data_IF_808666909867
#
_entry.id   IF_808666909867
#
_cell.length_a   1.000
_cell.length_b   1.000
_cell.length_c   1.000
_cell.angle_alpha   90.00
_cell.angle_beta   90.00
_cell.angle_gamma   90.00
#
_symmetry.space_group_name_H-M   'P 1'
#
loop_
_entity.id
_entity.type
_entity.pdbx_description
1 polymer ?
#
# COMPACT_ATOMS: atom_id res chain seq x y z
N UNK A 1 -34.07 7.69 -5.97
CA UNK A 1 -33.90 9.00 -5.76
C UNK A 1 -35.04 9.41 -4.55
N UNK A 2 -34.46 9.53 -3.60
CA UNK A 2 -35.09 10.26 -2.08
C UNK A 2 -36.15 11.48 -2.95
N UNK A 3 -35.67 11.72 -3.60
CA UNK A 3 -36.14 13.26 -3.84
C UNK A 3 -37.29 12.92 -4.95
N UNK A 4 -37.85 11.89 -5.46
CA UNK A 4 -38.51 11.45 -6.34
C UNK A 4 -39.81 11.24 -5.82
N UNK A 5 -40.38 12.27 -6.28
CA UNK A 5 -41.86 12.05 -5.74
C UNK A 5 -42.74 10.81 -5.81
N UNK A 6 -42.79 9.77 -6.74
CA UNK A 6 -43.30 8.78 -6.95
C UNK A 6 -42.19 8.06 -6.53
N UNK A 7 -41.42 7.65 -6.08
CA UNK A 7 -40.48 6.51 -5.30
C UNK A 7 -39.32 6.36 -6.65
N UNK A 8 -39.04 6.81 -7.95
CA UNK A 8 -38.79 6.42 -9.24
C UNK A 8 -37.01 6.50 -9.00
N UNK A 9 -36.49 5.58 -8.93
CA UNK A 9 -35.43 5.56 -9.09
C UNK A 9 -34.38 6.02 -10.06
N UNK A 10 -33.45 7.46 -10.09
CA UNK A 10 -33.18 7.96 -10.73
C UNK A 10 -30.82 7.52 -11.14
N UNK A 11 -30.73 7.76 -12.37
CA UNK A 11 -29.23 6.86 -12.15
C UNK A 11 -28.77 8.55 -13.04
N UNK A 12 -27.59 9.18 -12.10
CA UNK A 12 -26.56 10.01 -11.84
C UNK A 12 -25.67 9.40 -12.48
N UNK A 13 -25.02 10.24 -13.42
CA UNK A 13 -23.33 9.98 -13.56
C UNK A 13 -22.52 10.94 -12.84
N UNK A 14 -21.50 10.25 -12.11
CA UNK A 14 -20.85 11.32 -11.01
C UNK A 14 -19.42 10.52 -11.48
N UNK A 15 -18.59 12.01 -11.58
CA UNK A 15 -17.32 11.62 -12.09
C UNK A 15 -16.95 11.84 -10.61
N UNK A 16 -15.70 10.71 -10.12
CA UNK A 16 -15.09 10.75 -8.98
C UNK A 16 -13.70 10.65 -9.32
N UNK A 17 -12.84 11.85 -8.24
CA UNK A 17 -11.45 11.90 -8.78
C UNK A 17 -10.89 11.12 -8.80
N UNK A 18 -9.92 10.77 -9.36
CA UNK A 18 -8.84 9.70 -8.86
C UNK A 18 -7.89 10.29 -7.79
N UNK A 19 -7.68 8.93 -6.67
CA UNK A 19 -6.78 9.81 -5.79
C UNK A 19 -7.59 10.05 -4.55
N UNK A 20 -8.88 10.11 -4.72
CA UNK A 20 -10.15 10.95 -3.74
C UNK A 20 -9.36 9.73 -1.95
N UNK A 21 -9.49 10.38 -1.27
CA UNK A 21 -9.50 9.89 -0.13
C UNK A 21 -11.06 9.48 0.47
N UNK A 22 -10.91 8.29 1.77
CA UNK A 22 -12.21 8.22 2.42
C UNK A 22 -12.62 9.70 3.30
N UNK A 23 -13.72 9.85 3.25
CA UNK A 23 -14.33 11.02 4.11
C UNK A 23 -14.55 12.44 3.76
N UNK A 24 -14.01 12.24 2.09
CA UNK A 24 -14.08 12.98 1.09
C UNK A 24 -15.58 13.18 0.35
N UNK A 25 -15.91 14.82 0.13
CA UNK A 25 -17.74 14.59 -0.56
C UNK A 25 -16.86 15.05 -1.68
N UNK A 26 -18.14 14.81 -2.80
CA UNK A 26 -18.28 15.24 -4.14
C UNK A 26 -19.49 16.05 -4.32
N UNK A 27 -19.63 16.92 -4.70
CA UNK A 27 -20.71 17.75 -5.18
C UNK A 27 -21.57 17.48 -6.10
N UNK A 28 -22.50 18.10 -6.11
CA UNK A 28 -23.41 17.73 -7.54
C UNK A 28 -24.33 19.04 -7.50
N UNK A 29 -23.91 19.47 -8.17
CA UNK A 29 -25.28 21.19 -8.08
C UNK A 29 -26.29 21.03 -8.83
N UNK A 30 -27.04 21.19 -8.14
CA UNK A 30 -28.68 21.20 -9.16
C UNK A 30 -29.40 20.10 -8.56
N UNK A 31 -28.28 18.94 -8.28
CA UNK A 31 -29.22 17.67 -8.22
C UNK A 31 -29.10 17.28 -6.34
N UNK A 32 -29.46 18.29 -5.76
CA UNK A 32 -30.30 18.29 -4.24
C UNK A 32 -31.71 18.06 -4.58
N UNK A 33 -32.18 18.72 -3.09
CA UNK A 33 -33.86 18.92 -3.04
C UNK A 33 -34.26 20.25 -4.30
N UNK A 34 -35.66 20.09 -4.33
CA UNK A 34 -36.05 21.25 -5.03
C UNK A 34 -36.00 22.43 -4.41
N UNK A 35 -36.09 23.58 -4.94
CA UNK A 35 -35.88 24.71 -4.24
C UNK A 35 -37.66 25.04 -3.95
N UNK A 36 -37.58 26.42 -3.29
CA UNK A 36 -39.11 26.75 -3.01
C UNK A 36 -39.35 27.94 -4.10
N UNK A 37 -40.57 28.00 -4.00
CA UNK A 37 -40.90 29.25 -4.76
C UNK A 37 -40.36 29.69 -6.21
N UNK A 38 -39.74 28.48 -7.14
CA UNK A 38 -39.45 28.37 -8.30
C UNK A 38 -38.08 28.65 -8.24
N UNK A 39 -37.32 28.43 -7.13
CA UNK A 39 -36.35 28.63 -6.98
C UNK A 39 -35.39 27.11 -7.63
N UNK A 40 -33.70 27.32 -7.62
CA UNK A 40 -33.31 26.60 -8.41
C UNK A 40 -32.89 24.92 -7.02
N UNK A 41 -32.97 24.27 -7.44
CA UNK A 41 -32.44 22.84 -7.04
C UNK A 41 -31.42 23.33 -6.10
N UNK A 42 -30.86 22.55 -4.75
CA UNK A 42 -29.79 22.69 -3.82
C UNK A 42 -28.87 21.81 -4.66
N UNK A 43 -28.15 21.00 -3.90
CA UNK A 43 -26.68 20.60 -4.13
C UNK A 43 -27.32 19.20 -3.42
N UNK A 44 -26.51 18.46 -4.20
CA UNK A 44 -26.29 16.88 -3.64
C UNK A 44 -24.78 16.58 -2.97
N UNK A 45 -24.51 16.10 -1.60
CA UNK A 45 -23.20 15.84 -1.54
C UNK A 45 -22.99 14.17 -1.38
N UNK A 46 -22.10 13.73 -2.15
CA UNK A 46 -22.01 12.16 -1.85
C UNK A 46 -20.73 12.16 -1.15
N UNK A 47 -20.94 11.68 0.35
CA UNK A 47 -19.52 10.90 0.74
C UNK A 47 -19.06 10.08 0.41
N UNK A 48 -17.22 9.73 0.12
CA UNK A 48 -16.80 8.75 -0.41
C UNK A 48 -16.48 7.89 0.79
N UNK A 49 -16.39 7.11 0.55
CA UNK A 49 -15.95 5.59 1.01
C UNK A 49 -15.15 4.46 0.35
N UNK A 50 -13.93 4.79 0.76
CA UNK A 50 -12.65 4.07 -0.37
C UNK A 50 -12.37 2.99 0.41
N UNK A 51 -12.47 1.35 -0.25
CA UNK A 51 -12.20 0.09 0.40
C UNK A 51 -10.44 0.36 0.54
N UNK A 52 -10.20 -0.30 1.13
CA UNK A 52 -8.98 -0.64 1.85
C UNK A 52 -8.42 -1.37 1.16
N UNK A 53 -6.98 -1.52 0.12
CA UNK A 53 -6.35 -2.91 -0.73
C UNK A 53 -5.94 -3.86 0.37
N UNK A 54 -6.37 -4.70 0.63
CA UNK A 54 -5.15 -6.20 1.46
C UNK A 54 -3.75 -5.93 1.35
N UNK A 55 -2.92 -5.45 2.43
CA UNK A 55 -1.53 -5.71 2.18
C UNK A 55 -0.99 -3.99 1.85
N UNK A 56 -1.98 -3.02 1.69
CA UNK A 56 -1.88 -1.50 1.44
C UNK A 56 -2.50 -0.40 2.82
N UNK A 57 -1.14 -0.07 3.26
CA UNK A 57 -1.86 1.18 4.48
C UNK A 57 -1.93 2.46 3.76
N UNK A 58 -2.80 3.72 3.46
CA UNK A 58 -2.62 4.66 2.93
C UNK A 58 -2.64 5.55 3.81
N UNK A 59 -1.70 6.39 3.56
CA UNK A 59 -1.08 7.69 4.77
C UNK A 59 -1.12 8.58 3.45
N UNK A 60 -2.49 9.81 3.12
CA UNK A 60 -2.13 10.73 2.00
C UNK A 60 -1.93 9.79 0.73
N UNK A 61 -1.12 10.37 0.06
CA UNK A 61 -0.68 10.06 -0.94
C UNK A 61 0.07 8.43 -0.98
N UNK A 62 1.19 8.53 0.16
CA UNK A 62 2.29 7.36 0.57
C UNK A 62 1.02 6.22 0.75
N UNK A 63 1.45 5.40 0.51
CA UNK A 63 1.12 3.89 0.84
C UNK A 63 2.72 2.97 1.14
N UNK A 64 1.75 2.30 2.39
CA UNK A 64 2.68 1.79 3.30
C UNK A 64 2.48 -0.05 3.30
N UNK A 65 3.51 -0.92 2.94
CA UNK A 65 3.61 -2.38 2.50
C UNK A 65 4.54 -3.01 2.88
N UNK A 66 4.91 -4.07 3.00
CA UNK A 66 5.66 -5.41 3.36
C UNK A 66 5.58 -6.11 2.27
N UNK A 67 7.09 -6.81 2.49
CA UNK A 67 7.81 -7.47 1.51
C UNK A 67 8.77 -8.54 2.64
N UNK A 68 8.55 -9.67 2.29
CA UNK A 68 8.92 -10.80 3.20
C UNK A 68 10.02 -11.41 2.12
N UNK A 69 11.50 -11.96 3.00
CA UNK A 69 12.39 -12.05 1.97
C UNK A 69 13.02 -13.14 2.76
N UNK A 70 13.14 -14.27 1.81
CA UNK A 70 13.99 -15.64 2.64
C UNK A 70 15.27 -14.83 3.67
N UNK A 71 16.26 -15.47 4.59
CA UNK A 71 16.70 -15.40 5.17
C UNK A 71 18.64 -14.98 4.58
N UNK A 72 18.35 -16.22 3.54
CA UNK A 72 19.39 -16.47 2.97
C UNK A 72 19.90 -14.93 1.96
N UNK A 73 18.52 -14.44 1.28
CA UNK A 73 18.54 -13.57 0.15
C UNK A 73 18.96 -12.39 1.46
N UNK A 74 18.39 -12.03 2.69
CA UNK A 74 19.16 -10.69 3.54
C UNK A 74 20.48 -10.56 3.27
N UNK A 75 20.97 -11.83 4.15
CA UNK A 75 22.24 -12.24 4.32
C UNK A 75 23.34 -12.04 3.04
N UNK A 76 23.04 -12.47 1.92
CA UNK A 76 23.74 -12.72 0.75
C UNK A 76 23.33 -11.43 -0.21
N UNK A 77 22.59 -10.64 -0.43
CA UNK A 77 22.12 -9.89 -0.41
C UNK A 77 21.48 -10.55 -2.24
N UNK A 78 20.24 -10.06 -3.02
CA UNK A 78 19.50 -10.73 -4.16
C UNK A 78 18.83 -9.50 -4.43
N UNK A 79 17.60 -10.48 -4.81
CA UNK A 79 16.46 -9.46 -5.21
C UNK A 79 14.73 -9.76 -4.57
N UNK A 80 14.09 -8.95 -4.53
CA UNK A 80 12.62 -9.29 -4.44
C UNK A 80 11.90 -8.89 -5.16
N UNK A 81 10.62 -9.38 -5.96
CA UNK A 81 9.68 -8.76 -6.07
C UNK A 81 8.15 -8.21 -5.38
N UNK A 82 8.17 -7.10 -5.43
CA UNK A 82 7.51 -6.33 -4.63
C UNK A 82 6.43 -5.70 -5.42
N UNK A 83 4.90 -5.73 -5.07
CA UNK A 83 3.90 -5.64 -6.21
C UNK A 83 3.32 -3.86 -5.87
N UNK A 84 3.23 -3.21 -6.20
CA UNK A 84 2.61 -2.14 -6.34
C UNK A 84 1.62 -1.85 -6.65
N UNK A 85 0.97 -0.55 -7.12
CA UNK A 85 -0.58 -0.26 -7.21
C UNK A 85 -0.45 -0.56 -8.96
N UNK A 86 0.84 -0.04 -9.75
CA UNK A 86 0.78 -0.05 -11.02
C UNK A 86 1.51 -1.34 -11.86
N UNK A 87 1.60 -2.65 -10.52
CA UNK A 87 2.29 -3.80 -11.37
C UNK A 87 3.87 -3.99 -10.24
N UNK A 88 4.08 -5.20 -10.66
CA UNK A 88 5.35 -5.54 -9.58
C UNK A 88 6.87 -5.21 -10.11
N UNK A 89 7.64 -4.48 -9.21
CA UNK A 89 8.97 -4.33 -9.65
C UNK A 89 10.05 -4.94 -8.75
N UNK A 90 10.96 -5.04 -9.46
CA UNK A 90 12.09 -5.69 -8.84
C UNK A 90 13.01 -4.99 -8.10
N UNK A 91 13.06 -5.54 -6.89
CA UNK A 91 13.83 -4.17 -5.81
C UNK A 91 15.07 -5.51 -5.18
N UNK A 92 16.25 -4.10 -5.38
CA UNK A 92 17.57 -5.07 -4.69
C UNK A 92 17.44 -4.99 -3.58
N UNK A 93 17.84 -6.71 -3.25
CA UNK A 93 18.06 -6.36 -1.65
C UNK A 93 19.78 -6.29 -1.37
N UNK A 94 20.14 -5.55 -0.44
CA UNK A 94 21.72 -5.80 -0.40
C UNK A 94 21.93 -6.56 0.64
N UNK A 95 23.37 -6.96 0.63
CA UNK A 95 23.54 -8.06 1.54
C UNK A 95 23.72 -7.38 2.90
N UNK A 96 23.25 -8.13 3.93
CA UNK A 96 23.45 -7.64 5.27
C UNK A 96 21.77 -6.97 5.50
N UNK A 97 20.98 -7.01 5.26
CA UNK A 97 19.84 -6.06 4.69
C UNK A 97 19.23 -6.69 6.13
N UNK A 98 18.69 -5.18 6.87
CA UNK A 98 17.89 -5.95 8.41
C UNK A 98 16.62 -6.40 8.32
N UNK A 99 16.04 -6.87 9.04
CA UNK A 99 14.68 -6.74 9.51
C UNK A 99 13.89 -5.55 9.72
N UNK A 100 13.30 -4.87 9.17
CA UNK A 100 12.76 -3.15 9.14
C UNK A 100 13.36 -2.95 8.60
N UNK A 101 14.42 -3.14 7.64
CA UNK A 101 14.47 -2.21 6.23
C UNK A 101 13.37 -1.56 5.57
N UNK A 102 13.17 0.10 5.49
CA UNK A 102 12.52 0.31 4.62
C UNK A 102 12.95 0.75 3.10
N UNK A 103 12.64 0.64 2.19
CA UNK A 103 12.80 1.10 0.95
C UNK A 103 11.61 1.92 0.13
N UNK A 104 12.30 3.06 -0.36
CA UNK A 104 11.17 3.66 -0.89
C UNK A 104 10.79 3.58 -2.13
N UNK A 105 9.82 3.38 -2.93
CA UNK A 105 9.64 3.32 -4.16
C UNK A 105 9.11 4.53 -4.57
N UNK A 106 9.71 5.22 -4.95
CA UNK A 106 9.76 7.08 -5.67
C UNK A 106 8.15 6.84 -6.70
N UNK A 107 6.90 7.11 -6.86
CA UNK A 107 6.20 7.18 -7.74
C UNK A 107 4.67 6.03 -7.77
N UNK A 108 5.16 5.48 -6.87
CA UNK A 108 4.58 4.49 -6.54
C UNK A 108 3.27 4.35 -5.59
N UNK A 109 3.04 5.74 -4.83
CA UNK A 109 1.97 5.62 -4.17
C UNK A 109 0.60 6.31 -4.94
N UNK A 110 -0.23 7.13 -4.30
CA UNK A 110 -1.54 7.57 -4.59
C UNK A 110 -1.53 8.75 -5.53
N UNK A 111 -2.34 8.88 -7.18
CA UNK A 111 -2.32 9.89 -7.84
C UNK A 111 -2.83 11.28 -7.09
N UNK A 112 -2.35 12.22 -7.44
CA UNK A 112 -2.81 13.29 -6.75
C UNK A 112 -4.48 13.67 -7.65
N UNK A 113 -5.35 14.24 -7.08
CA UNK A 113 -6.06 14.40 -7.39
C UNK A 113 -5.75 15.93 -8.17
N UNK A 114 -5.03 16.54 -8.07
CA UNK A 114 -5.11 17.74 -8.88
C UNK A 114 -4.23 17.70 -9.87
N UNK A 115 -3.53 17.01 -10.09
CA UNK A 115 -2.11 16.70 -10.87
C UNK A 115 -2.16 15.40 -11.30
N UNK A 116 -2.25 14.59 -12.01
CA UNK A 116 -2.62 12.91 -12.68
C UNK A 116 -1.28 12.94 -12.81
N UNK A 117 0.03 14.10 -13.19
CA UNK A 117 1.59 13.20 -13.14
C UNK A 117 2.05 13.31 -12.01
N UNK A 118 1.37 13.64 -10.85
CA UNK A 118 1.46 13.18 -9.88
C UNK A 118 1.62 12.34 -8.53
N UNK A 119 1.98 11.81 -8.54
CA UNK A 119 2.45 10.31 -7.38
C UNK A 119 2.60 10.46 -6.45
N UNK A 120 2.36 10.14 -5.19
CA UNK A 120 3.32 9.94 -3.94
C UNK A 120 4.14 8.82 -4.00
N UNK A 121 4.66 8.05 -2.95
CA UNK A 121 5.61 7.13 -3.13
C UNK A 121 4.85 5.61 -2.20
N UNK A 122 5.67 4.76 -2.52
CA UNK A 122 5.38 3.66 -1.81
C UNK A 122 6.55 3.04 -0.65
N UNK A 123 6.09 2.77 0.65
CA UNK A 123 7.43 2.23 1.44
C UNK A 123 7.51 1.28 1.74
N UNK A 124 8.22 0.64 1.64
CA UNK A 124 8.41 -1.12 1.67
C UNK A 124 9.00 -1.77 2.61
N UNK A 125 8.40 -2.17 3.56
CA UNK A 125 9.05 -2.87 4.77
C UNK A 125 9.38 -3.98 4.68
N UNK A 126 10.98 -4.48 4.83
CA UNK A 126 11.32 -5.49 4.63
C UNK A 126 11.20 -6.38 6.15
N UNK A 127 10.56 -7.69 5.60
CA UNK A 127 10.65 -8.66 6.60
C UNK A 127 11.50 -10.08 6.51
N UNK A 128 12.31 -10.26 7.00
CA UNK A 128 13.09 -11.47 7.00
C UNK A 128 12.29 -13.02 7.46
N UNK A 129 12.21 -14.19 6.75
CA UNK A 129 11.50 -14.61 6.36
C UNK A 129 12.40 -15.77 7.75
N UNK A 130 11.74 -15.88 8.37
CA UNK A 130 12.92 -17.95 9.45
C UNK A 130 11.86 -18.51 8.89
N UNK A 131 12.42 -19.77 8.37
CA UNK A 131 12.31 -21.21 8.26
C UNK A 131 11.77 -21.94 9.42
N UNK A 132 10.35 -22.43 8.72
CA UNK A 132 9.42 -22.84 10.02
C UNK A 132 9.59 -24.56 10.27
N UNK A 133 10.39 -25.02 8.65
CA UNK A 133 10.82 -26.46 8.85
C UNK A 133 12.06 -26.60 8.04
N UNK A 134 13.04 -27.33 8.35
CA UNK A 134 14.32 -27.69 7.85
C UNK A 134 14.16 -29.00 7.45
N UNK A 135 14.84 -29.78 6.16
CA UNK A 135 15.10 -31.14 6.00
C UNK A 135 16.71 -31.02 6.92
N UNK A 136 17.01 -32.51 6.87
CA UNK A 136 17.98 -32.75 7.78
C UNK A 136 19.15 -32.27 7.14
N UNK A 137 19.60 -32.17 5.91
CA UNK A 137 20.79 -31.39 5.41
C UNK A 137 20.98 -30.45 5.91
N UNK A 138 19.64 -29.90 5.31
CA UNK A 138 19.78 -27.64 5.58
C UNK A 138 19.90 -27.33 7.19
N UNK A 139 19.61 -28.27 7.88
CA UNK A 139 19.66 -28.46 9.73
C UNK A 139 20.88 -28.43 10.07
N UNK A 140 21.47 -29.32 9.30
CA UNK A 140 23.27 -29.55 9.49
C UNK A 140 23.85 -28.35 9.00
N UNK A 141 23.51 -28.04 7.98
CA UNK A 141 24.25 -27.07 7.24
C UNK A 141 24.07 -25.19 8.03
N UNK A 142 22.89 -25.48 8.78
CA UNK A 142 22.86 -24.52 9.24
C UNK A 142 23.11 -24.37 10.92
N UNK A 143 22.99 -25.33 11.18
CA UNK A 143 24.25 -25.33 12.83
C UNK A 143 25.77 -25.38 12.58
N UNK A 144 26.25 -25.62 11.37
CA UNK A 144 27.93 -25.53 11.15
C UNK A 144 27.66 -23.86 10.97
N UNK A 145 27.02 -23.46 10.14
CA UNK A 145 26.77 -21.86 10.93
C UNK A 145 26.84 -21.59 11.61
N UNK A 146 26.13 -21.94 12.70
CA UNK A 146 26.34 -20.95 13.48
C UNK A 146 27.38 -21.39 14.28
N UNK A 147 28.12 -22.35 14.81
CA UNK A 147 29.32 -22.81 15.18
C UNK A 147 30.35 -21.68 14.55
N UNK A 148 30.39 -21.47 13.26
CA UNK A 148 31.61 -20.78 12.74
C UNK A 148 30.81 -19.74 13.22
N UNK A 149 29.76 -18.80 13.37
CA UNK A 149 29.39 -17.42 13.69
C UNK A 149 29.54 -17.32 14.72
N UNK A 150 29.17 -18.26 15.51
CA UNK A 150 29.35 -17.73 17.13
C UNK A 150 30.80 -17.92 17.69
N UNK A 151 31.50 -18.31 16.52
CA UNK A 151 33.78 -18.07 17.00
C UNK A 151 33.92 -16.76 16.41
N UNK A 152 33.44 -16.18 15.58
CA UNK A 152 33.54 -14.86 14.56
C UNK A 152 32.83 -13.85 15.96
N UNK A 153 31.52 -13.66 16.40
CA UNK A 153 31.06 -13.17 17.06
C UNK A 153 31.93 -12.88 18.76
N UNK A 154 32.29 -13.93 19.36
CA UNK A 154 32.84 -13.61 20.15
C UNK A 154 34.58 -13.06 20.52
N UNK A 155 34.48 -13.38 18.87
CA UNK A 155 36.20 -12.76 19.00
C UNK A 155 36.24 -10.80 18.58
N UNK A 156 34.69 -10.56 18.38
CA UNK A 156 34.58 -9.11 18.20
C UNK A 156 33.87 -8.22 19.04
N UNK A 157 33.80 -9.12 20.20
CA UNK A 157 33.29 -8.55 21.21
C UNK A 157 34.48 -8.41 22.57
N UNK A 158 35.34 -9.28 22.05
CA UNK A 158 36.74 -9.43 23.01
C UNK A 158 37.21 -7.68 22.85
#
# INVERSE_FOLDING_TARGET
>A
DPNSANGAVQSLKVHIPAGIDSGKSVRLRGKGMPGTNGGENGDLLLKVQVAEKPGYERKGMDVYTTVTVPFTTAVFGGEAVVNTLYGNVLCKIREGTQSGTKIRLRGKGIVSMKDPSVHGDQYVTVQIEVPKYLNPAAKQKLKEFEAAYAGKEKTRTA
#
